data_IF_951450452396
#
_entry.id   IF_951450452396
#
_cell.length_a   1.000
_cell.length_b   1.000
_cell.length_c   1.000
_cell.angle_alpha   90.00
_cell.angle_beta   90.00
_cell.angle_gamma   90.00
#
_symmetry.space_group_name_H-M   'P 1'
#
loop_
_entity.id
_entity.type
_entity.pdbx_description
1 polymer ?
#
# COMPACT_ATOMS: atom_id res chain seq x y z
N UNK A 1 -29.73 -17.90 -1.00
CA UNK A 1 -29.30 -16.67 -0.39
C UNK A 1 -27.22 -17.45 -0.46
N UNK A 2 -27.00 -17.39 -0.88
CA UNK A 2 -25.53 -17.68 -1.39
C UNK A 2 -24.44 -17.26 -1.82
N UNK A 3 -24.76 -16.38 -2.83
CA UNK A 3 -23.21 -15.64 -3.43
C UNK A 3 -22.45 -14.48 -2.69
N UNK A 4 -23.07 -13.72 -1.89
CA UNK A 4 -22.09 -13.16 -0.91
C UNK A 4 -21.41 -13.82 0.31
N UNK A 5 -22.44 -14.33 0.73
CA UNK A 5 -21.82 -15.49 1.83
C UNK A 5 -20.46 -16.26 0.89
N UNK A 6 -20.50 -16.67 0.42
CA UNK A 6 -19.35 -17.91 -0.56
C UNK A 6 -17.68 -16.57 -0.60
N UNK A 7 -18.69 -15.80 -0.99
CA UNK A 7 -17.47 -14.23 -1.06
C UNK A 7 -16.48 -14.00 0.14
N UNK A 8 -17.23 -13.71 1.18
CA UNK A 8 -16.70 -13.67 2.39
C UNK A 8 -16.02 -14.91 2.60
N UNK A 9 -16.70 -15.69 2.40
CA UNK A 9 -16.08 -17.02 3.48
C UNK A 9 -14.29 -17.23 3.14
N UNK A 10 -14.59 -16.79 1.39
CA UNK A 10 -13.03 -16.91 0.26
C UNK A 10 -11.72 -16.00 0.62
N UNK A 11 -12.27 -14.68 1.36
CA UNK A 11 -11.81 -13.74 1.65
C UNK A 11 -11.69 -14.10 3.31
N UNK A 12 -11.80 -15.03 3.92
CA UNK A 12 -11.62 -14.69 4.98
C UNK A 12 -10.40 -16.16 5.03
N UNK A 13 -10.19 -16.78 4.15
CA UNK A 13 -8.90 -18.23 4.04
C UNK A 13 -7.62 -17.34 3.46
N UNK A 14 -6.79 -17.85 4.42
CA UNK A 14 -5.43 -17.45 4.32
C UNK A 14 -4.73 -18.44 3.20
N UNK A 15 -4.06 -17.60 2.24
CA UNK A 15 -3.53 -18.87 1.46
C UNK A 15 -2.18 -19.60 1.97
N UNK A 16 -1.97 -20.66 2.35
CA UNK A 16 -1.04 -21.16 2.88
C UNK A 16 0.09 -21.20 1.24
N UNK A 17 1.10 -21.02 2.11
CA UNK A 17 2.73 -20.91 1.02
C UNK A 17 3.79 -22.10 1.71
N UNK A 18 4.47 -22.42 0.82
CA UNK A 18 5.16 -24.24 1.22
C UNK A 18 6.39 -24.21 1.98
N UNK A 19 6.31 -22.63 2.84
CA UNK A 19 7.48 -22.27 3.40
C UNK A 19 6.49 -21.98 4.90
N UNK A 20 5.24 -21.59 4.83
CA UNK A 20 4.35 -21.41 5.84
C UNK A 20 4.66 -22.83 6.71
N UNK A 21 4.16 -22.13 8.17
CA UNK A 21 3.88 -22.87 9.00
C UNK A 21 2.85 -22.82 10.29
N UNK A 22 2.34 -23.92 10.96
CA UNK A 22 1.09 -23.76 12.00
C UNK A 22 2.24 -23.27 13.50
N UNK A 23 2.18 -22.44 14.12
CA UNK A 23 2.38 -22.39 15.26
C UNK A 23 1.78 -22.82 16.71
N UNK A 24 2.30 -23.10 17.75
CA UNK A 24 1.75 -23.85 18.52
C UNK A 24 0.53 -23.44 19.37
N UNK A 25 0.16 -21.88 18.68
CA UNK A 25 -0.57 -21.02 18.93
C UNK A 25 -2.39 -21.36 17.63
N UNK A 26 -1.56 -22.70 17.13
CA UNK A 26 -2.85 -22.80 16.36
C UNK A 26 -2.92 -21.78 14.79
N UNK A 27 -2.26 -20.47 14.71
CA UNK A 27 -2.02 -19.65 13.84
C UNK A 27 -1.36 -20.35 12.59
N UNK A 28 -1.03 -19.97 11.58
CA UNK A 28 -0.69 -19.75 10.50
C UNK A 28 0.30 -18.92 10.46
N UNK A 29 1.58 -19.15 10.33
CA UNK A 29 2.70 -18.19 10.69
C UNK A 29 3.61 -18.01 8.66
N UNK A 30 3.87 -16.86 8.71
CA UNK A 30 4.86 -16.67 7.15
C UNK A 30 6.63 -17.43 7.44
N UNK A 31 6.28 -18.30 6.50
CA UNK A 31 8.07 -18.97 6.60
C UNK A 31 9.12 -17.82 6.76
N UNK A 32 8.81 -16.33 5.77
CA UNK A 32 9.93 -15.59 5.71
C UNK A 32 10.20 -14.64 6.93
N UNK A 33 9.04 -14.28 7.18
CA UNK A 33 9.36 -13.15 8.90
C UNK A 33 9.16 -13.86 9.32
N UNK A 34 8.43 -15.10 10.31
CA UNK A 34 7.48 -15.72 11.02
C UNK A 34 6.82 -14.68 11.90
N UNK A 35 5.78 -14.13 11.14
CA UNK A 35 4.93 -13.34 11.69
C UNK A 35 3.40 -14.09 11.55
N UNK A 36 2.24 -13.66 11.76
CA UNK A 36 1.22 -14.20 11.97
C UNK A 36 0.64 -14.13 10.78
N UNK A 37 -0.13 -14.36 9.94
CA UNK A 37 -0.72 -14.58 8.72
C UNK A 37 -2.21 -14.63 9.08
N UNK A 38 -2.64 -15.31 10.36
CA UNK A 38 -3.95 -15.34 11.04
C UNK A 38 -4.26 -14.44 12.17
N UNK A 39 -5.04 -14.10 12.80
CA UNK A 39 -5.45 -13.72 13.71
C UNK A 39 -6.93 -13.77 14.58
N UNK A 40 -6.66 -14.24 15.79
CA UNK A 40 -7.91 -14.53 16.74
C UNK A 40 -8.80 -13.57 16.20
N UNK A 41 -10.34 -13.73 16.26
CA UNK A 41 -11.29 -12.44 16.83
C UNK A 41 -10.95 -12.87 18.20
N UNK A 42 -11.75 -11.27 18.34
CA UNK A 42 -12.40 -10.90 20.33
C UNK A 42 -12.76 -12.25 20.98
N UNK A 43 -12.67 -12.52 21.90
CA UNK A 43 -13.79 -13.27 22.40
C UNK A 43 -15.30 -13.30 22.32
N UNK A 44 -15.58 -14.44 21.99
CA UNK A 44 -17.23 -14.47 21.90
C UNK A 44 -17.39 -13.86 20.43
N UNK A 45 -16.30 -13.65 19.51
CA UNK A 45 -17.18 -13.69 18.07
C UNK A 45 -16.46 -14.74 17.51
N UNK A 46 -16.88 -14.82 16.72
CA UNK A 46 -16.87 -15.95 15.38
C UNK A 46 -17.79 -15.08 13.81
N UNK A 47 -17.13 -15.12 12.90
CA UNK A 47 -17.49 -15.04 11.48
C UNK A 47 -17.99 -16.13 10.57
N UNK A 48 -19.21 -16.88 10.40
CA UNK A 48 -19.54 -17.61 9.75
C UNK A 48 -19.42 -19.33 10.26
N UNK A 49 -18.52 -19.30 12.20
CA UNK A 49 -18.01 -20.48 12.24
C UNK A 49 -16.82 -20.33 12.54
N UNK A 50 -16.03 -19.43 11.88
CA UNK A 50 -14.76 -19.26 11.76
C UNK A 50 -14.32 -18.25 13.63
N UNK A 51 -13.34 -18.58 14.08
CA UNK A 51 -12.60 -17.98 15.04
C UNK A 51 -11.61 -17.29 14.70
N UNK A 52 -11.04 -17.44 13.49
CA UNK A 52 -9.88 -16.52 13.19
C UNK A 52 -9.98 -15.87 11.77
N UNK A 53 -9.29 -14.48 11.12
CA UNK A 53 -9.05 -14.36 9.76
C UNK A 53 -7.81 -14.05 9.50
N UNK A 54 -7.75 -13.47 8.19
CA UNK A 54 -6.53 -13.45 7.70
C UNK A 54 -6.16 -11.70 7.89
N UNK A 55 -4.75 -12.36 8.54
CA UNK A 55 -3.61 -10.94 9.17
C UNK A 55 -2.55 -10.36 8.37
N UNK A 56 -1.78 -9.85 7.79
CA UNK A 56 -1.03 -9.56 6.65
C UNK A 56 0.30 -9.78 7.89
N UNK A 57 0.97 -10.26 7.53
CA UNK A 57 2.46 -10.57 7.45
C UNK A 57 3.14 -9.74 7.23
N UNK A 58 4.50 -9.18 7.96
CA UNK A 58 5.70 -7.86 7.46
C UNK A 58 5.56 -7.79 5.66
N UNK A 59 5.63 -8.89 5.31
CA UNK A 59 6.11 -9.13 3.61
C UNK A 59 5.00 -8.60 2.74
N UNK A 60 3.66 -8.99 2.97
CA UNK A 60 2.54 -8.09 2.36
C UNK A 60 2.31 -7.30 3.06
N UNK A 61 3.05 -6.76 4.00
CA UNK A 61 2.68 -5.12 4.56
C UNK A 61 3.61 -4.39 3.57
N UNK A 62 4.94 -4.89 3.59
CA UNK A 62 6.28 -4.13 2.84
C UNK A 62 5.09 -3.68 0.94
N UNK A 63 5.14 -5.17 0.69
CA UNK A 63 4.67 -4.74 -0.76
C UNK A 63 3.55 -3.65 -1.01
N UNK A 64 2.51 -3.60 0.36
CA UNK A 64 1.19 -2.94 0.06
C UNK A 64 2.12 -1.37 -0.01
N UNK A 65 2.90 -1.27 1.26
CA UNK A 65 3.27 0.07 1.39
C UNK A 65 4.30 0.80 0.19
N UNK A 66 4.93 -0.76 -0.24
CA UNK A 66 5.28 0.07 -1.66
C UNK A 66 5.12 0.29 -2.64
N UNK A 67 3.41 -0.17 -2.65
CA UNK A 67 2.34 0.48 -4.16
C UNK A 67 1.73 1.56 -3.69
N UNK A 68 1.34 1.84 -2.35
CA UNK A 68 0.46 3.02 -1.70
C UNK A 68 1.59 4.11 -2.00
N UNK A 69 2.67 3.66 -1.73
CA UNK A 69 4.17 5.10 -1.90
C UNK A 69 4.03 5.12 -3.30
N UNK A 70 4.02 4.10 -3.93
CA UNK A 70 4.22 4.80 -5.60
C UNK A 70 2.86 5.25 -6.14
N UNK A 71 1.74 4.98 -5.60
CA UNK A 71 0.39 5.47 -6.02
C UNK A 71 0.60 7.01 -5.55
N UNK A 72 0.80 7.17 -4.14
CA UNK A 72 0.85 8.27 -3.66
C UNK A 72 1.52 9.39 -4.44
N UNK A 73 3.14 9.00 -4.97
CA UNK A 73 3.95 9.81 -5.46
C UNK A 73 3.14 10.35 -7.34
N UNK A 74 2.70 8.69 -7.86
CA UNK A 74 1.87 9.50 -8.85
C UNK A 74 1.05 10.17 -8.53
N UNK A 75 0.21 10.30 -8.12
CA UNK A 75 -1.11 11.06 -7.55
C UNK A 75 -0.37 12.48 -7.08
N UNK A 76 0.38 12.75 -6.23
CA UNK A 76 1.46 14.07 -6.13
C UNK A 76 1.61 14.70 -7.57
N UNK A 77 2.54 13.68 -8.35
CA UNK A 77 2.89 14.07 -9.41
C UNK A 77 2.28 14.87 -10.18
N UNK A 78 0.80 14.32 -10.26
CA UNK A 78 -0.44 14.44 -11.61
C UNK A 78 -0.77 15.62 -11.28
N UNK A 79 -0.97 15.87 -9.64
CA UNK A 79 -1.64 16.92 -9.26
C UNK A 79 -0.96 18.06 -9.34
N UNK A 80 0.64 18.40 -8.98
CA UNK A 80 1.20 19.16 -9.58
C UNK A 80 1.43 19.50 -10.99
N UNK A 81 1.56 18.67 -12.02
CA UNK A 81 1.52 18.94 -13.29
C UNK A 81 0.05 19.59 -13.50
N UNK A 82 -1.31 19.29 -12.65
CA UNK A 82 -2.50 20.07 -13.21
C UNK A 82 -2.58 21.36 -12.44
N UNK A 83 -1.84 21.76 -11.41
CA UNK A 83 -1.57 23.10 -10.90
C UNK A 83 -1.03 24.19 -11.88
N UNK A 84 0.41 23.12 -12.42
CA UNK A 84 0.82 23.79 -13.40
C UNK A 84 0.69 24.14 -14.69
N UNK A 85 -0.62 23.40 -15.16
CA UNK A 85 -1.58 23.92 -16.07
C UNK A 85 -2.69 24.72 -15.62
N UNK A 86 -3.18 24.67 -14.84
CA UNK A 86 -4.12 26.30 -14.57
C UNK A 86 -2.94 27.16 -14.13
N UNK A 87 -1.88 27.08 -13.38
CA UNK A 87 -1.54 28.58 -13.14
C UNK A 87 -0.46 29.59 -14.02
N UNK A 88 -0.05 28.44 -14.60
CA UNK A 88 0.73 29.26 -16.10
C UNK A 88 0.31 29.48 -17.46
N UNK A 89 0.53 30.61 -17.50
CA UNK A 89 -0.08 31.01 -19.36
C UNK A 89 0.71 30.28 -19.90
N UNK A 90 2.07 30.64 -19.37
CA UNK A 90 3.15 30.22 -21.00
C UNK A 90 3.64 28.46 -20.26
N UNK A 91 3.02 27.53 -21.51
CA UNK A 91 3.95 26.17 -21.40
C UNK A 91 5.16 26.15 -20.94
N UNK A 92 5.87 27.19 -21.35
CA UNK A 92 7.30 26.98 -20.96
C UNK A 92 7.53 26.66 -19.95
N UNK A 93 7.02 27.42 -18.78
CA UNK A 93 7.15 27.84 -18.04
C UNK A 93 6.70 26.65 -17.01
N UNK A 94 6.03 25.70 -17.31
CA UNK A 94 5.59 24.14 -16.81
C UNK A 94 7.22 23.35 -16.66
N UNK A 95 8.54 23.18 -17.23
CA UNK A 95 9.38 22.96 -17.41
C UNK A 95 10.35 23.54 -16.45
N UNK A 96 10.27 24.85 -15.94
CA UNK A 96 11.26 25.36 -15.28
C UNK A 96 11.55 24.76 -13.67
N UNK A 97 12.28 23.85 -13.60
CA UNK A 97 12.56 22.96 -12.75
C UNK A 97 14.19 23.02 -12.05
N UNK A 98 14.46 22.93 -10.96
CA UNK A 98 15.92 22.68 -10.45
C UNK A 98 17.05 21.81 -11.70
N UNK A 99 16.29 21.03 -11.98
CA UNK A 99 16.88 20.19 -12.57
C UNK A 99 16.81 20.74 -14.28
N UNK A 100 16.18 21.20 -14.74
CA UNK A 100 16.08 21.91 -16.09
C UNK A 100 16.86 23.28 -15.99
N UNK A 101 17.73 23.57 -14.87
CA UNK A 101 18.15 24.75 -15.03
C UNK A 101 19.12 24.97 -15.51
N UNK A 102 19.29 25.69 -16.25
CA UNK A 102 20.61 25.89 -17.48
C UNK A 102 21.88 26.94 -16.97
N UNK A 103 21.77 27.84 -15.66
CA UNK A 103 22.59 28.75 -15.17
C UNK A 103 22.08 30.41 -15.60
N UNK A 104 21.40 29.95 -16.55
CA UNK A 104 21.30 31.19 -17.28
C UNK A 104 20.42 32.31 -16.96
N UNK A 105 20.07 32.09 -15.86
CA UNK A 105 18.83 33.02 -14.82
C UNK A 105 19.74 33.78 -14.03
N UNK A 106 19.77 35.37 -13.93
CA UNK A 106 21.15 36.29 -13.43
C UNK A 106 20.47 36.11 -12.05
N UNK A 107 21.49 35.49 -11.15
CA UNK A 107 22.01 35.41 -9.74
C UNK A 107 21.43 36.47 -8.92
N UNK A 108 20.27 36.66 -8.20
CA UNK A 108 19.95 37.65 -7.33
C UNK A 108 21.52 37.75 -6.63
N UNK A 109 21.78 39.01 -6.31
CA UNK A 109 22.87 39.00 -5.01
C UNK A 109 22.27 38.75 -3.65
N UNK A 110 23.53 38.25 -2.94
CA UNK A 110 23.04 37.75 -1.45
C UNK A 110 22.18 39.28 -1.08
N UNK A 111 20.95 39.09 -0.74
CA UNK A 111 20.93 40.32 0.70
C UNK A 111 21.69 40.41 1.99
#
# INVERSE_FOLDING_TARGET
MNGLTDTVLKMMDTTQEPEDYKGEDGLLYCGKCHKPKEAYFPKGRALFGRDRHPSECDCRRAEREKREKKDADEKHSAEVERLKREGFSNPAMRHWTFENDNGKCPQIGKA
#
